data_IF_519037073150
#
_entry.id   IF_519037073150
#
_cell.length_a   1.000
_cell.length_b   1.000
_cell.length_c   1.000
_cell.angle_alpha   90.00
_cell.angle_beta   90.00
_cell.angle_gamma   90.00
#
_symmetry.space_group_name_H-M   'P 1'
#
loop_
_entity.id
_entity.type
_entity.pdbx_description
1 polymer ?
#
# COMPACT_ATOMS: atom_id res chain seq x y z
N UNK A 1 17.10 76.54 -51.20
CA UNK A 1 16.79 74.90 -51.37
C UNK A 1 15.64 74.41 -50.21
N UNK A 2 14.70 75.06 -49.86
CA UNK A 2 13.56 73.87 -49.65
C UNK A 2 13.44 73.09 -48.92
N UNK A 3 13.33 72.18 -48.56
CA UNK A 3 11.97 72.70 -47.84
C UNK A 3 11.51 71.38 -46.56
N UNK A 4 10.49 71.45 -45.86
CA UNK A 4 9.49 70.52 -45.44
C UNK A 4 9.99 69.35 -43.96
N UNK A 5 9.84 69.78 -43.31
CA UNK A 5 9.18 68.67 -41.65
C UNK A 5 8.29 68.30 -42.40
N UNK A 6 7.11 67.35 -41.95
CA UNK A 6 7.02 66.53 -40.79
C UNK A 6 7.07 65.25 -40.05
N UNK A 7 7.33 64.61 -38.87
CA UNK A 7 6.85 63.79 -38.44
C UNK A 7 5.51 63.19 -38.69
N UNK A 8 5.10 61.82 -39.14
CA UNK A 8 3.91 61.53 -38.84
C UNK A 8 3.68 59.68 -38.95
N UNK A 9 3.24 59.55 -38.15
CA UNK A 9 2.20 58.10 -38.19
C UNK A 9 2.67 56.49 -37.87
N UNK A 10 2.29 56.80 -36.64
CA UNK A 10 1.47 55.57 -36.34
C UNK A 10 2.38 54.02 -35.28
N UNK A 11 1.71 54.72 -34.00
CA UNK A 11 1.50 53.41 -33.04
C UNK A 11 1.69 52.14 -32.67
N UNK A 12 2.12 52.66 -31.39
CA UNK A 12 1.92 51.65 -30.49
C UNK A 12 1.22 50.64 -30.54
N UNK A 13 2.60 49.75 -30.08
CA UNK A 13 2.05 47.97 -28.77
C UNK A 13 2.76 47.97 -27.85
N UNK A 14 2.12 48.90 -26.49
CA UNK A 14 2.47 47.86 -25.50
C UNK A 14 2.22 46.84 -25.22
N UNK A 15 3.52 45.86 -25.39
CA UNK A 15 3.56 44.18 -25.04
C UNK A 15 2.86 44.21 -23.11
N UNK A 16 1.43 43.96 -23.30
CA UNK A 16 1.07 43.04 -21.69
C UNK A 16 1.69 42.07 -21.06
N UNK A 17 2.54 41.78 -20.86
CA UNK A 17 2.99 40.27 -20.43
C UNK A 17 1.74 39.46 -19.65
N UNK A 18 1.05 38.62 -20.28
CA UNK A 18 -0.24 38.35 -19.28
C UNK A 18 0.63 37.01 -18.84
N UNK A 19 0.89 37.17 -17.39
CA UNK A 19 0.96 35.89 -17.10
C UNK A 19 0.17 34.78 -16.74
N UNK A 20 -0.28 34.10 -17.50
CA UNK A 20 -1.65 33.05 -17.34
C UNK A 20 -1.02 31.84 -15.75
N UNK A 21 -1.61 32.02 -15.03
CA UNK A 21 -1.14 31.43 -13.66
C UNK A 21 -2.08 29.64 -13.68
N UNK A 22 -1.45 29.00 -14.79
CA UNK A 22 -2.43 27.81 -14.92
C UNK A 22 -2.27 27.09 -12.98
N UNK A 23 -3.42 27.18 -11.98
CA UNK A 23 -3.69 26.71 -11.17
C UNK A 23 -4.53 25.55 -11.15
N UNK A 24 -3.28 24.27 -10.93
CA UNK A 24 -3.43 23.14 -10.95
C UNK A 24 -3.84 22.50 -10.37
N UNK A 25 -5.61 22.41 -10.34
CA UNK A 25 -6.20 21.60 -9.21
C UNK A 25 -5.73 20.95 -8.34
N UNK A 26 -5.41 20.62 -7.67
CA UNK A 26 -5.27 19.30 -6.83
C UNK A 26 -6.26 18.55 -6.46
N UNK A 27 -6.68 17.68 -6.94
CA UNK A 27 -8.02 16.99 -6.93
C UNK A 27 -7.70 15.85 -5.87
N UNK A 28 -8.44 16.24 -4.56
CA UNK A 28 -8.11 15.61 -3.54
C UNK A 28 -8.61 14.35 -3.40
N UNK A 29 -8.50 13.20 -3.86
CA UNK A 29 -8.74 12.01 -4.03
C UNK A 29 -9.40 11.57 -2.69
N UNK A 30 -10.28 10.78 -2.52
CA UNK A 30 -10.76 9.92 -1.80
C UNK A 30 -9.40 9.24 -0.57
N UNK A 31 -9.76 8.68 0.28
CA UNK A 31 -8.80 7.82 0.97
C UNK A 31 -9.71 6.49 0.05
N UNK A 32 -8.36 5.36 -0.01
CA UNK A 32 -9.22 4.01 -0.47
C UNK A 32 -9.23 3.15 0.74
N UNK A 33 -10.45 2.60 0.25
CA UNK A 33 -10.91 1.40 1.77
C UNK A 33 -9.79 0.44 2.16
N UNK A 34 -9.80 0.55 3.36
CA UNK A 34 -8.93 0.09 4.19
C UNK A 34 -8.60 -1.56 3.55
N UNK A 35 -8.19 -2.21 3.54
CA UNK A 35 -7.77 -3.34 2.71
C UNK A 35 -8.51 -3.76 1.39
N UNK A 36 -8.73 -3.04 0.35
CA UNK A 36 -9.07 -2.81 -0.83
C UNK A 36 -7.78 -3.04 -1.74
N UNK A 37 -7.80 -3.17 -3.20
CA UNK A 37 -6.83 -3.62 -3.98
C UNK A 37 -6.08 -2.29 -3.75
N UNK A 38 -6.76 -1.11 -4.35
CA UNK A 38 -5.94 0.02 -3.94
C UNK A 38 -5.19 0.67 -3.06
N UNK A 39 -6.00 0.16 -1.79
CA UNK A 39 -4.73 0.54 -0.72
C UNK A 39 -3.68 -0.50 -0.45
N UNK A 40 -3.82 -1.62 -1.39
CA UNK A 40 -2.49 -2.71 -0.99
C UNK A 40 -1.70 -2.41 -1.71
N UNK A 41 -1.72 -1.68 -2.66
CA UNK A 41 -0.78 -1.14 -3.70
C UNK A 41 -0.14 -0.58 -3.02
N UNK A 42 -1.08 0.88 -2.39
CA UNK A 42 -0.27 1.73 -1.46
C UNK A 42 0.58 1.20 -0.69
N UNK A 43 -0.23 0.32 0.34
CA UNK A 43 0.51 -0.15 1.33
C UNK A 43 1.86 -0.91 0.82
N UNK A 44 1.99 -1.36 -0.23
CA UNK A 44 3.20 -2.07 -0.97
C UNK A 44 4.44 -1.07 -1.11
N UNK A 45 4.20 -0.11 -1.46
CA UNK A 45 4.75 1.17 -1.91
C UNK A 45 5.26 1.42 -0.39
N UNK A 46 4.83 1.38 0.89
CA UNK A 46 5.26 1.82 1.93
C UNK A 46 6.03 0.75 2.32
N UNK A 47 5.73 -0.03 2.37
CA UNK A 47 6.17 -1.39 3.12
C UNK A 47 7.76 -1.46 2.12
N UNK A 48 8.13 -1.03 0.77
CA UNK A 48 9.57 -0.91 0.11
C UNK A 48 10.07 0.67 0.57
N UNK A 49 9.59 1.33 1.73
CA UNK A 49 9.88 2.84 2.44
C UNK A 49 10.06 2.18 3.82
N UNK A 50 10.03 1.24 4.28
CA UNK A 50 10.15 0.80 5.88
C UNK A 50 10.79 -0.38 6.21
N UNK A 51 12.21 0.17 6.32
CA UNK A 51 13.75 -0.68 6.42
C UNK A 51 13.06 -1.28 7.60
N UNK A 52 12.77 -1.13 8.94
CA UNK A 52 12.12 -2.85 9.54
C UNK A 52 11.41 -3.60 9.01
N UNK A 53 10.92 -3.45 7.92
CA UNK A 53 10.07 -4.48 6.87
C UNK A 53 11.23 -4.92 6.03
N UNK A 54 11.67 -3.94 5.28
CA UNK A 54 12.25 -4.75 3.76
C UNK A 54 13.58 -5.24 4.69
N UNK A 55 13.87 -4.77 5.81
CA UNK A 55 15.66 -5.66 6.44
C UNK A 55 15.67 -6.40 7.75
N UNK A 56 14.25 -6.03 8.08
CA UNK A 56 13.96 -7.10 9.30
C UNK A 56 13.36 -8.36 8.66
N UNK A 57 12.86 -8.50 7.55
CA UNK A 57 12.38 -9.71 7.08
C UNK A 57 12.96 -10.37 5.95
N UNK A 58 14.41 -10.13 5.61
CA UNK A 58 15.42 -10.26 5.01
C UNK A 58 15.89 -11.57 5.32
N UNK A 59 15.92 -12.00 6.79
CA UNK A 59 16.55 -13.54 6.98
C UNK A 59 15.56 -14.63 6.82
N UNK A 60 15.35 -15.56 7.38
CA UNK A 60 14.74 -16.60 7.15
C UNK A 60 13.36 -16.67 7.14
N UNK A 61 12.70 -15.69 7.14
CA UNK A 61 11.19 -15.50 6.96
C UNK A 61 11.26 -15.21 5.31
N UNK A 62 11.95 -14.53 4.87
CA UNK A 62 12.05 -14.64 2.99
C UNK A 62 12.35 -15.49 2.93
N UNK A 63 13.48 -16.27 3.14
CA UNK A 63 14.29 -16.81 2.59
C UNK A 63 13.02 -18.64 2.66
N UNK A 64 12.59 -19.01 3.49
CA UNK A 64 11.66 -19.97 3.79
C UNK A 64 10.49 -20.64 2.70
N UNK A 65 10.73 -20.15 1.67
CA UNK A 65 9.73 -20.26 0.36
C UNK A 65 9.98 -21.37 -0.35
N UNK A 66 10.45 -22.22 0.51
CA UNK A 66 10.51 -23.38 -0.85
C UNK A 66 11.10 -23.26 -2.40
N UNK A 67 11.76 -22.64 -2.14
CA UNK A 67 12.65 -22.61 -3.57
C UNK A 67 11.61 -21.75 -4.57
N UNK A 68 10.99 -21.06 -4.66
CA UNK A 68 9.90 -20.49 -5.19
C UNK A 68 10.65 -18.65 -5.13
N UNK A 69 11.17 -18.47 -4.62
CA UNK A 69 11.56 -16.49 -5.16
C UNK A 69 10.75 -15.79 -4.18
N UNK A 70 9.82 -16.39 -3.43
CA UNK A 70 8.59 -15.12 -2.76
C UNK A 70 7.87 -15.54 -1.99
N UNK A 71 7.05 -14.71 -1.06
CA UNK A 71 6.19 -14.91 -0.02
C UNK A 71 4.96 -14.20 -0.20
N UNK A 72 3.75 -14.88 -0.11
CA UNK A 72 2.48 -14.11 -0.69
C UNK A 72 1.92 -14.23 1.15
N UNK A 73 1.75 -12.77 1.24
CA UNK A 73 0.83 -12.16 2.35
C UNK A 73 -0.42 -11.76 1.99
N UNK A 74 -1.65 -13.18 2.57
CA UNK A 74 -2.76 -12.28 2.27
C UNK A 74 -3.58 -11.84 3.89
N UNK A 75 -4.80 -10.75 3.36
CA UNK A 75 -5.08 -10.22 4.48
C UNK A 75 -6.48 -9.73 3.99
N UNK A 76 -7.52 -9.96 5.24
CA UNK A 76 -8.96 -9.63 4.86
C UNK A 76 -9.52 -8.84 6.60
N UNK A 77 -10.40 -8.33 6.10
CA UNK A 77 -11.43 -7.76 7.30
C UNK A 77 -12.58 -8.97 7.64
N UNK A 78 -12.51 -10.21 8.45
CA UNK A 78 -13.58 -10.70 9.03
C UNK A 78 -14.72 -10.15 8.84
N UNK A 79 -15.65 -8.88 9.34
CA UNK A 79 -16.57 -8.53 9.14
C UNK A 79 -16.76 -8.38 7.45
N UNK A 80 -16.35 -7.66 6.91
CA UNK A 80 -16.16 -8.02 5.44
C UNK A 80 -15.77 -9.31 4.45
N UNK A 81 -16.10 -10.86 5.03
CA UNK A 81 -16.26 -12.03 4.44
C UNK A 81 -14.52 -11.96 3.95
N UNK A 82 -14.06 -13.38 3.73
CA UNK A 82 -12.43 -14.22 2.65
C UNK A 82 -13.25 -13.40 1.40
N UNK A 83 -13.88 -13.15 0.71
CA UNK A 83 -14.43 -12.81 -0.98
C UNK A 83 -13.74 -11.07 -0.82
N UNK A 84 -13.37 -11.03 0.07
CA UNK A 84 -12.88 -8.94 0.23
C UNK A 84 -11.01 -9.36 0.48
N UNK A 85 -10.55 -10.09 0.42
CA UNK A 85 -9.04 -10.79 0.20
C UNK A 85 -8.17 -10.13 -0.73
N UNK A 86 -6.79 -9.74 -0.24
CA UNK A 86 -6.16 -8.94 -0.70
C UNK A 86 -4.21 -9.71 -0.76
N UNK A 87 -3.90 -9.29 -1.69
CA UNK A 87 -2.53 -10.26 -2.07
C UNK A 87 -1.47 -8.94 -1.57
N UNK A 88 0.03 -9.31 -1.17
CA UNK A 88 1.27 -8.40 -1.55
C UNK A 88 1.99 -9.83 -1.63
N UNK A 89 2.68 -9.75 -2.68
CA UNK A 89 3.78 -10.17 -2.75
C UNK A 89 5.31 -9.73 -2.67
N UNK A 90 6.04 -10.70 -1.73
CA UNK A 90 7.12 -10.26 -1.01
C UNK A 90 8.65 -11.07 -2.25
N UNK A 91 9.45 -10.15 -2.82
CA UNK A 91 10.53 -11.09 -3.44
C UNK A 91 11.84 -10.52 -2.90
N UNK A 92 12.58 -11.48 -2.89
CA UNK A 92 14.43 -11.44 -2.19
C UNK A 92 14.33 -10.28 -3.58
N UNK A 93 15.36 -9.02 -2.78
CA UNK A 93 16.15 -8.04 -3.98
C UNK A 93 17.35 -7.66 -2.93
N UNK A 94 18.69 -7.65 -3.66
CA UNK A 94 19.49 -6.62 -2.65
C UNK A 94 19.38 -7.37 -1.31
N UNK A 95 19.46 -8.77 -0.76
CA UNK A 95 19.09 -9.41 -0.03
C UNK A 95 18.06 -8.34 1.11
N UNK A 96 17.14 -8.23 0.86
CA UNK A 96 15.96 -7.12 1.16
C UNK A 96 14.35 -7.82 1.27
N UNK A 97 13.42 -7.97 1.80
CA UNK A 97 12.04 -8.20 1.42
C UNK A 97 11.52 -7.24 0.83
N UNK A 98 11.47 -7.12 -0.50
CA UNK A 98 10.30 -6.01 -1.69
C UNK A 98 9.36 -6.94 -1.84
N UNK A 99 8.00 -5.56 -1.29
CA UNK A 99 6.80 -5.38 -2.20
C UNK A 99 7.29 -5.52 -3.79
N UNK A 100 6.54 -6.21 -4.56
CA UNK A 100 6.53 -6.13 -6.18
C UNK A 100 5.11 -6.42 -6.57
N UNK A 101 3.92 -6.56 -5.56
CA UNK A 101 3.20 -6.25 -6.09
C UNK A 101 1.83 -6.31 -4.45
N UNK A 102 1.05 -5.91 -4.75
CA UNK A 102 0.02 -5.08 -3.82
C UNK A 102 -1.06 -5.39 -4.27
N UNK A 103 -2.43 -6.09 -4.39
CA UNK A 103 -3.83 -5.88 -4.68
C UNK A 103 -4.84 -7.08 -4.30
N UNK A 104 -5.34 -7.23 -5.81
CA UNK A 104 -6.39 -8.71 -5.41
C UNK A 104 -5.80 -9.98 -5.81
N UNK A 105 -6.29 -11.26 -4.82
CA UNK A 105 -4.92 -12.05 -5.40
C UNK A 105 -4.89 -12.59 -6.65
N UNK A 106 -3.79 -12.92 -6.89
CA UNK A 106 -3.64 -13.37 -8.58
C UNK A 106 -2.43 -14.70 -8.32
N UNK A 107 -1.30 -14.72 -6.90
CA UNK A 107 -0.57 -15.77 -7.52
C UNK A 107 -1.52 -16.93 -5.76
N UNK A 108 -1.28 -18.25 -6.39
CA UNK A 108 -2.08 -19.35 -5.23
C UNK A 108 -1.02 -19.05 -4.14
N UNK A 109 -1.22 -18.70 -2.87
CA UNK A 109 -0.82 -18.72 -1.92
C UNK A 109 -0.69 -20.50 -1.29
N UNK A 110 0.73 -20.88 -0.61
CA UNK A 110 1.11 -21.96 0.40
C UNK A 110 1.67 -21.93 1.31
N UNK A 111 0.38 -21.95 2.36
CA UNK A 111 0.51 -21.23 3.52
C UNK A 111 1.75 -22.39 4.61
N UNK A 112 1.82 -23.59 3.89
CA UNK A 112 3.25 -23.88 4.80
C UNK A 112 4.67 -23.08 4.83
N UNK A 113 4.18 -22.26 3.54
CA UNK A 113 5.55 -21.09 4.07
C UNK A 113 5.11 -19.67 3.59
N UNK A 114 3.83 -19.46 3.22
CA UNK A 114 2.73 -18.55 2.62
C UNK A 114 1.98 -17.46 4.25
N UNK A 115 1.40 -16.80 4.03
CA UNK A 115 0.92 -15.79 5.46
C UNK A 115 -0.72 -15.53 4.78
N UNK A 116 -1.63 -15.57 5.92
CA UNK A 116 -3.11 -15.33 5.96
C UNK A 116 -2.87 -14.76 7.05
N UNK A 117 -3.70 -13.46 6.93
CA UNK A 117 -4.24 -12.85 8.47
C UNK A 117 -5.47 -11.89 8.05
N UNK A 118 -6.18 -12.21 9.63
CA UNK A 118 -7.38 -11.97 9.46
C UNK A 118 -7.67 -11.01 10.84
N UNK A 119 -8.28 -10.01 10.76
CA UNK A 119 -9.30 -9.24 12.49
C UNK A 119 -10.59 -8.73 11.82
N UNK A 120 -11.34 -8.65 12.65
CA UNK A 120 -12.41 -7.51 12.95
C UNK A 120 -11.63 -5.68 12.39
N UNK A 121 -12.65 -5.25 11.64
CA UNK A 121 -12.14 -4.04 11.06
C UNK A 121 -11.72 -2.99 12.23
N UNK A 122 -12.10 -3.21 13.62
CA UNK A 122 -12.11 -2.20 14.34
C UNK A 122 -10.58 -2.92 14.88
N UNK A 123 -10.84 -4.06 15.26
CA UNK A 123 -9.00 -5.14 15.44
C UNK A 123 -8.40 -4.40 14.82
N UNK A 124 -8.02 -4.55 13.42
CA UNK A 124 -7.20 -3.68 12.50
C UNK A 124 -6.64 -2.22 12.48
N UNK A 125 -7.64 -1.12 13.14
CA UNK A 125 -7.38 0.20 13.47
C UNK A 125 -6.48 -0.09 14.61
N UNK A 126 -7.76 -0.30 15.37
CA UNK A 126 -6.57 -0.76 16.80
C UNK A 126 -5.31 -0.96 16.73
N UNK A 127 -5.01 -2.26 16.11
CA UNK A 127 -3.42 -2.65 15.74
C UNK A 127 -2.69 -1.70 15.10
N UNK A 128 -3.09 -1.11 14.23
CA UNK A 128 -2.44 0.12 13.52
C UNK A 128 -2.52 1.30 13.97
N UNK A 129 -2.84 1.29 15.25
CA UNK A 129 -3.04 2.83 16.25
C UNK A 129 -1.33 2.17 17.08
N UNK A 130 -1.53 1.04 17.42
CA UNK A 130 -0.80 0.37 18.13
C UNK A 130 -1.17 0.27 20.12
N UNK A 131 -2.02 0.95 20.49
CA UNK A 131 -3.01 0.50 21.38
C UNK A 131 -4.37 0.14 21.71
N UNK A 132 -4.12 -0.99 22.09
CA UNK A 132 -3.36 -2.16 23.08
C UNK A 132 -2.07 -2.69 21.92
N UNK A 133 -0.78 -2.40 22.42
CA UNK A 133 -0.09 -2.40 21.19
C UNK A 133 0.16 -4.08 20.23
N UNK A 134 0.43 -4.18 19.29
CA UNK A 134 0.46 -5.24 18.19
C UNK A 134 0.84 -6.43 18.85
N UNK A 135 1.58 -6.35 19.95
CA UNK A 135 1.73 -7.74 20.45
C UNK A 135 1.21 -8.52 21.28
N UNK A 136 0.21 -7.60 21.98
CA UNK A 136 -1.05 -7.85 23.06
C UNK A 136 -2.53 -8.29 21.71
N UNK A 137 -2.33 -7.86 20.80
CA UNK A 137 -3.39 -7.99 19.63
C UNK A 137 -3.33 -9.53 19.53
N UNK A 138 -2.15 -9.33 18.60
CA UNK A 138 -1.94 -11.63 18.39
C UNK A 138 -1.81 -12.54 19.72
N UNK A 139 -1.49 -11.93 21.21
CA UNK A 139 -1.91 -12.69 21.88
C UNK A 139 -3.10 -12.71 22.52
N UNK A 140 -4.20 -11.86 22.08
CA UNK A 140 -5.24 -11.96 22.23
C UNK A 140 -6.44 -12.77 21.67
N UNK A 141 -5.37 -13.21 20.69
CA UNK A 141 -6.20 -13.98 19.57
C UNK A 141 -7.73 -12.89 18.51
N UNK A 142 -7.14 -11.72 18.53
CA UNK A 142 -8.08 -10.99 17.94
C UNK A 142 -7.39 -10.36 16.84
N UNK A 143 -6.19 -10.74 16.17
CA UNK A 143 -5.48 -11.32 14.77
C UNK A 143 -5.69 -12.82 14.29
N UNK A 144 -6.22 -13.34 13.70
CA UNK A 144 -6.21 -14.85 13.44
C UNK A 144 -4.85 -15.02 12.44
N UNK A 145 -4.42 -15.67 12.54
CA UNK A 145 -3.25 -16.34 11.93
C UNK A 145 -3.05 -17.54 11.02
N UNK A 146 -2.67 -17.55 10.06
CA UNK A 146 -2.08 -18.99 9.03
C UNK A 146 -0.76 -18.99 8.61
N UNK A 147 -0.18 -19.74 8.77
CA UNK A 147 0.66 -19.93 8.39
C UNK A 147 2.11 -20.12 9.15
N UNK A 148 3.75 -20.39 8.90
CA UNK A 148 4.56 -21.04 9.91
C UNK A 148 4.51 -20.00 10.46
N UNK A 149 3.44 -20.30 11.96
CA UNK A 149 3.79 -19.39 13.52
C UNK A 149 5.47 -19.06 13.94
N UNK A 150 6.15 -20.16 13.88
CA UNK A 150 7.27 -19.96 14.93
C UNK A 150 8.59 -18.67 13.56
N UNK A 151 8.33 -19.03 12.55
CA UNK A 151 8.77 -18.25 11.67
C UNK A 151 8.72 -16.25 11.65
N UNK A 152 7.14 -16.85 11.76
CA UNK A 152 6.63 -15.35 12.29
C UNK A 152 6.97 -14.37 13.38
N UNK A 153 7.18 -15.62 14.65
CA UNK A 153 7.31 -15.14 15.58
C UNK A 153 8.74 -14.83 16.16
N UNK A 154 9.86 -14.97 15.30
CA UNK A 154 11.51 -14.70 15.13
C UNK A 154 11.43 -13.90 14.49
N UNK A 155 10.46 -13.09 13.78
CA UNK A 155 10.26 -11.74 12.64
C UNK A 155 9.39 -10.89 13.64
N UNK A 156 9.20 -11.13 14.88
CA UNK A 156 7.93 -10.67 15.57
C UNK A 156 8.34 -8.59 15.48
N UNK A 157 9.60 -8.15 15.57
CA UNK A 157 9.65 -7.20 15.71
C UNK A 157 9.13 -6.03 13.78
N UNK A 158 9.87 -6.83 12.82
CA UNK A 158 8.90 -6.51 11.75
C UNK A 158 7.51 -7.01 11.78
N UNK A 159 6.34 -7.89 12.02
CA UNK A 159 5.17 -7.86 12.21
C UNK A 159 4.83 -6.53 12.87
N UNK A 160 4.93 -6.47 14.13
CA UNK A 160 4.73 -5.28 14.72
C UNK A 160 4.62 -4.08 13.58
N UNK A 161 5.87 -4.10 13.11
CA UNK A 161 6.01 -2.37 11.72
C UNK A 161 5.20 -3.01 10.93
N UNK A 162 4.42 -4.02 10.30
CA UNK A 162 3.45 -4.27 9.65
C UNK A 162 2.25 -4.10 10.25
N UNK A 163 1.76 -3.99 11.42
CA UNK A 163 0.61 -3.97 11.77
C UNK A 163 0.22 -2.57 12.33
N UNK A 164 1.49 -1.64 12.64
CA UNK A 164 1.50 -0.46 12.66
C UNK A 164 1.22 0.19 11.25
N UNK A 165 1.54 -0.30 10.37
CA UNK A 165 1.77 0.30 9.10
C UNK A 165 0.33 0.37 8.51
N UNK A 166 -0.62 -0.66 9.00
CA UNK A 166 -2.09 -0.67 8.86
C UNK A 166 -2.43 0.46 9.01
N UNK A 167 -2.19 1.24 10.34
CA UNK A 167 -2.78 2.61 10.83
C UNK A 167 -2.08 4.01 9.89
N UNK A 168 -0.95 3.81 9.51
CA UNK A 168 -0.30 4.62 8.97
C UNK A 168 -0.44 5.04 7.28
N UNK A 169 -0.96 3.40 6.47
CA UNK A 169 -1.57 4.03 5.17
C UNK A 169 -2.28 4.65 4.97
N UNK A 170 -3.07 5.63 4.59
CA UNK A 170 -4.32 6.44 4.26
C UNK A 170 -5.58 5.71 4.00
N UNK A 171 -6.51 5.39 4.72
CA UNK A 171 -7.83 4.72 4.18
C UNK A 171 -9.10 4.75 4.99
N UNK A 172 -10.01 4.53 4.35
CA UNK A 172 -11.52 4.86 5.23
C UNK A 172 -11.77 3.54 4.97
N UNK A 173 -12.56 3.07 6.47
CA UNK A 173 -13.02 1.82 6.96
C UNK A 173 -14.71 1.66 7.19
N UNK A 174 -15.45 2.74 6.71
CA UNK A 174 -16.69 2.27 7.08
C UNK A 174 -17.40 1.88 5.98
N UNK A 175 -16.54 0.96 5.27
CA UNK A 175 -17.38 0.37 3.94
C UNK A 175 -16.42 -0.99 3.84
N UNK A 176 -16.60 -1.98 3.64
CA UNK A 176 -16.17 -3.11 3.20
C UNK A 176 -15.47 -2.47 1.61
N UNK A 177 -14.42 -3.55 1.14
CA UNK A 177 -13.85 -3.81 -0.45
C UNK A 177 -14.76 -4.03 -0.69
N UNK A 178 -15.09 -4.30 -2.20
CA UNK A 178 -15.89 -4.98 -3.31
C UNK A 178 -15.03 -6.11 -3.06
N UNK A 179 -15.65 -7.47 -3.21
CA UNK A 179 -15.30 -8.09 -3.73
C UNK A 179 -14.36 -8.47 -4.25
N UNK A 180 -12.85 -9.71 -4.36
CA UNK A 180 -12.15 -9.59 -5.12
C UNK A 180 -12.70 -11.27 -5.93
N UNK A 181 -14.05 -10.24 -6.81
CA UNK A 181 -13.77 -11.26 -8.79
C UNK A 181 -12.73 -11.66 -9.23
N UNK A 182 -12.15 -12.64 -9.12
CA UNK A 182 -10.89 -13.26 -9.56
C UNK A 182 -11.81 -13.03 -11.32
N UNK A 183 -11.00 -12.22 -12.10
CA UNK A 183 -11.57 -11.87 -13.30
C UNK A 183 -10.16 -13.41 -13.74
N UNK A 184 -11.30 -14.50 -13.80
CA UNK A 184 -10.33 -15.21 -14.62
C UNK A 184 -10.73 -14.89 -16.15
N UNK A 185 -10.22 -14.01 -17.01
CA UNK A 185 -10.50 -13.91 -18.14
C UNK A 185 -9.66 -15.12 -18.68
N UNK A 186 -10.09 -16.04 -19.38
CA UNK A 186 -9.80 -16.69 -20.10
C UNK A 186 -9.65 -16.34 -21.88
N UNK A 187 -8.82 -15.98 -22.19
CA UNK A 187 -8.23 -15.73 -23.10
C UNK A 187 -7.60 -16.03 -23.74
#
# INVERSE_FOLDING_TARGET
MQAFNPISRKHLVRAALTALFACAAVTAQAAPVLMSPQWTASFCQAWNQTPQLTEGLAGEWLHDDKGRGYKIVEMYRTDCSKGSMVELKIVPRDGKAYCTYGGAPNTPANFDVDFLMHASTKNWESMGKGDPGPMWAMMSGKLEFQGPKLVAMRAIKPFESFLLMVGKVPSEAGTCPAASTQTSAAQ
#
